data_IF_430523341795
#
_entry.id   IF_430523341795
#
_cell.length_a   1.000
_cell.length_b   1.000
_cell.length_c   1.000
_cell.angle_alpha   90.00
_cell.angle_beta   90.00
_cell.angle_gamma   90.00
#
_symmetry.space_group_name_H-M   'P 1'
#
loop_
_entity.id
_entity.type
_entity.pdbx_description
1 polymer ?
#
# COMPACT_ATOMS: atom_id res chain seq x y z
N UNK A 1 23.80 19.02 -4.53
CA UNK A 1 23.66 20.47 -4.37
C UNK A 1 24.09 20.50 -3.23
N UNK A 2 24.69 21.97 -2.77
CA UNK A 2 25.18 22.02 -1.02
C UNK A 2 24.14 21.78 0.04
N UNK A 3 24.13 21.42 1.03
CA UNK A 3 23.72 21.43 2.75
C UNK A 3 22.78 22.54 2.38
N UNK A 4 21.46 22.03 2.68
CA UNK A 4 20.02 22.92 2.71
C UNK A 4 20.24 23.36 1.06
N UNK A 5 21.11 23.58 0.12
CA UNK A 5 20.63 24.09 -1.16
C UNK A 5 19.61 23.54 -1.48
N UNK A 6 18.62 24.26 -3.10
CA UNK A 6 17.95 24.26 -3.16
C UNK A 6 17.72 24.36 -4.76
N UNK A 7 17.67 23.30 -5.51
CA UNK A 7 17.38 23.50 -7.11
C UNK A 7 16.40 23.22 -7.96
N UNK A 8 15.47 23.97 -8.35
CA UNK A 8 14.30 23.87 -9.27
C UNK A 8 14.42 23.48 -10.57
N UNK A 9 13.92 22.11 -11.29
CA UNK A 9 13.90 22.21 -12.38
C UNK A 9 12.73 22.54 -13.09
N UNK A 10 12.61 23.42 -13.65
CA UNK A 10 11.13 24.19 -14.65
C UNK A 10 10.75 23.95 -15.77
N UNK A 11 12.51 23.93 -16.61
CA UNK A 11 12.11 23.78 -17.79
C UNK A 11 12.18 21.72 -18.03
N UNK A 12 11.99 21.74 -19.77
CA UNK A 12 12.20 20.39 -20.16
C UNK A 12 13.86 19.88 -20.10
N UNK A 13 13.99 19.13 -19.29
CA UNK A 13 15.86 18.77 -19.02
C UNK A 13 15.35 17.31 -20.03
N UNK A 14 16.29 17.34 -20.96
CA UNK A 14 16.68 16.03 -22.13
C UNK A 14 17.55 14.70 -21.55
N UNK A 15 18.05 15.25 -20.06
CA UNK A 15 19.21 13.97 -20.05
C UNK A 15 18.28 12.54 -19.63
N UNK A 16 19.23 11.39 -20.27
CA UNK A 16 18.87 10.08 -19.99
C UNK A 16 19.43 9.21 -18.53
N UNK A 17 20.33 9.74 -17.98
CA UNK A 17 21.14 9.03 -16.86
C UNK A 17 19.92 9.58 -16.24
N UNK A 18 20.40 8.32 -14.75
CA UNK A 18 19.17 8.91 -13.06
C UNK A 18 19.83 10.04 -12.82
N UNK A 19 18.51 10.56 -11.83
CA UNK A 19 18.62 12.23 -11.31
C UNK A 19 19.03 11.60 -10.12
N UNK A 20 20.68 11.65 -9.92
CA UNK A 20 21.16 11.49 -7.91
C UNK A 20 21.24 13.20 -7.73
N UNK A 21 20.04 12.95 -6.68
CA UNK A 21 20.21 14.20 -5.24
C UNK A 21 20.85 13.98 -4.08
N UNK A 22 22.15 14.11 -4.81
CA UNK A 22 23.16 13.59 -3.32
C UNK A 22 22.89 14.23 -1.87
N UNK A 23 22.55 15.61 -2.00
CA UNK A 23 22.06 16.51 -0.44
C UNK A 23 21.44 18.15 -1.12
N UNK A 24 20.68 18.05 -0.41
CA UNK A 24 19.56 19.19 -0.25
C UNK A 24 18.27 18.98 -0.92
N UNK A 25 17.78 19.82 -1.58
CA UNK A 25 16.51 19.87 -2.32
C UNK A 25 15.74 19.69 -3.77
N UNK A 26 15.44 19.22 -4.39
CA UNK A 26 15.66 18.99 -6.04
C UNK A 26 14.10 19.30 -5.82
N UNK A 27 13.34 20.77 -6.80
CA UNK A 27 11.96 20.69 -6.75
C UNK A 27 11.87 20.65 -7.86
N UNK A 28 10.70 19.60 -8.58
CA UNK A 28 9.96 19.70 -9.78
C UNK A 28 9.19 20.57 -10.27
N UNK A 29 9.80 21.74 -10.87
CA UNK A 29 8.95 23.38 -11.15
C UNK A 29 8.10 22.73 -12.47
N UNK A 30 8.31 21.32 -13.39
CA UNK A 30 7.15 21.28 -14.94
C UNK A 30 7.19 19.50 -14.38
N UNK A 31 6.13 19.09 -15.27
CA UNK A 31 5.87 18.37 -15.34
C UNK A 31 6.80 17.56 -15.81
N UNK A 32 7.39 17.98 -17.42
CA UNK A 32 8.10 17.69 -18.12
C UNK A 32 9.95 17.82 -17.53
N UNK A 33 10.00 18.14 -16.37
CA UNK A 33 11.70 19.04 -15.32
C UNK A 33 12.38 17.50 -15.96
N UNK A 34 12.17 16.04 -15.93
CA UNK A 34 12.80 15.17 -16.75
C UNK A 34 12.22 14.53 -17.44
N UNK A 35 12.20 14.68 -19.01
CA UNK A 35 11.64 13.83 -19.95
C UNK A 35 11.78 12.78 -20.10
N UNK A 36 13.21 12.55 -20.25
CA UNK A 36 13.88 11.43 -21.00
C UNK A 36 14.26 10.27 -19.38
N UNK A 37 14.62 10.68 -18.22
CA UNK A 37 14.83 10.41 -17.30
C UNK A 37 13.17 9.71 -16.16
N UNK A 38 13.73 9.01 -15.85
CA UNK A 38 12.91 8.28 -14.59
C UNK A 38 13.35 7.86 -13.28
N UNK A 39 14.75 7.57 -13.23
CA UNK A 39 15.15 7.08 -12.35
C UNK A 39 15.84 8.13 -11.14
N UNK A 40 16.00 8.18 -9.98
CA UNK A 40 16.05 9.01 -9.27
C UNK A 40 16.42 8.40 -7.77
N UNK A 41 17.88 8.84 -7.78
CA UNK A 41 18.54 8.42 -6.05
C UNK A 41 18.53 9.28 -5.37
N UNK A 42 18.07 9.33 -4.03
CA UNK A 42 18.18 10.53 -3.28
C UNK A 42 19.17 9.96 -1.90
N UNK A 43 20.18 10.81 -1.82
CA UNK A 43 21.00 11.19 -0.39
C UNK A 43 22.45 10.46 -1.28
N UNK A 44 23.67 10.61 0.12
CA UNK A 44 24.90 9.54 -0.36
C UNK A 44 24.86 10.12 1.45
N UNK A 45 26.35 8.83 1.67
CA UNK A 45 27.00 9.12 2.84
C UNK A 45 27.06 9.96 3.73
N UNK A 46 26.14 10.23 5.17
CA UNK A 46 26.42 11.24 5.43
C UNK A 46 25.44 12.03 4.90
N UNK A 47 24.46 12.53 4.38
CA UNK A 47 23.77 13.34 3.85
C UNK A 47 22.14 13.47 3.98
N UNK A 48 21.81 13.92 3.96
CA UNK A 48 20.09 14.21 3.53
C UNK A 48 19.68 15.06 2.27
N UNK A 49 18.75 14.09 1.17
CA UNK A 49 18.01 15.02 0.37
C UNK A 49 16.53 14.91 -0.04
N UNK A 50 16.09 15.69 -0.20
CA UNK A 50 14.21 16.31 -0.45
C UNK A 50 14.02 15.99 -2.12
N UNK A 51 13.10 15.32 -2.59
CA UNK A 51 13.02 15.31 -3.92
C UNK A 51 10.90 15.98 -3.21
N UNK A 52 11.31 17.40 -3.75
CA UNK A 52 9.69 18.51 -4.11
C UNK A 52 9.07 18.02 -4.76
N UNK A 53 7.33 17.49 -4.53
CA UNK A 53 7.14 17.35 -5.88
C UNK A 53 6.34 18.12 -6.72
N UNK A 54 6.17 19.62 -5.72
CA UNK A 54 5.51 21.00 -5.88
C UNK A 54 4.11 20.82 -6.37
N UNK A 55 3.31 19.80 -6.24
CA UNK A 55 2.04 19.87 -6.58
C UNK A 55 2.06 19.02 -8.20
N UNK A 56 3.32 18.56 -8.26
CA UNK A 56 2.94 17.89 -9.84
C UNK A 56 3.24 16.27 -9.94
N UNK A 57 2.05 15.35 -10.50
CA UNK A 57 2.22 14.11 -10.10
C UNK A 57 3.51 13.85 -11.54
N UNK A 58 4.21 13.05 -10.79
CA UNK A 58 5.24 11.97 -11.61
C UNK A 58 5.48 10.70 -11.90
N UNK A 59 5.97 9.72 -13.13
CA UNK A 59 6.18 8.67 -13.10
C UNK A 59 7.53 8.59 -13.05
N UNK A 60 8.05 7.16 -12.35
CA UNK A 60 9.48 6.62 -12.32
C UNK A 60 9.59 5.22 -12.55
N UNK A 61 10.27 4.63 -13.10
CA UNK A 61 11.35 3.68 -12.78
C UNK A 61 11.54 3.13 -12.04
N UNK A 62 12.40 3.65 -10.70
CA UNK A 62 13.11 3.70 -9.95
C UNK A 62 12.90 5.05 -8.89
N UNK A 63 12.53 4.46 -7.80
CA UNK A 63 13.20 5.64 -6.97
C UNK A 63 13.79 4.95 -5.62
N UNK A 64 15.04 5.20 -5.43
CA UNK A 64 16.11 4.35 -4.31
C UNK A 64 16.49 5.78 -3.43
N UNK A 65 16.82 5.25 -2.10
CA UNK A 65 18.06 5.84 -0.97
C UNK A 65 19.41 5.30 -1.42
N UNK A 66 20.11 6.36 -1.09
CA UNK A 66 21.41 6.09 -0.80
C UNK A 66 21.83 6.66 0.79
N UNK A 67 22.75 6.12 1.31
CA UNK A 67 23.32 6.23 2.88
C UNK A 67 22.36 6.02 3.62
N UNK A 68 21.97 7.01 4.73
CA UNK A 68 20.69 6.24 5.77
C UNK A 68 19.45 6.68 4.97
N UNK A 69 18.92 5.69 4.93
CA UNK A 69 17.37 5.95 3.79
C UNK A 69 16.34 6.29 5.09
N UNK A 70 16.05 6.48 5.65
CA UNK A 70 15.50 7.49 7.00
C UNK A 70 15.98 9.09 6.82
N UNK A 71 16.73 9.04 6.11
CA UNK A 71 17.14 11.09 6.34
C UNK A 71 16.67 11.22 5.11
N UNK A 72 15.86 10.18 4.33
CA UNK A 72 15.61 10.68 2.62
C UNK A 72 13.96 11.27 2.47
N UNK A 73 14.12 12.22 2.03
CA UNK A 73 12.26 12.54 2.04
C UNK A 73 11.79 12.74 0.51
N UNK A 74 10.94 11.95 0.15
CA UNK A 74 9.60 13.13 -1.05
C UNK A 74 8.54 13.85 0.36
N UNK A 75 8.20 14.98 -0.65
CA UNK A 75 7.56 15.96 -0.20
C UNK A 75 6.70 16.35 -1.44
N UNK A 76 5.20 16.87 -0.29
CA UNK A 76 4.19 17.48 -1.74
C UNK A 76 4.05 19.08 -0.25
N UNK A 77 4.30 20.45 -1.01
CA UNK A 77 4.04 21.59 -0.30
C UNK A 77 3.32 22.47 -0.67
N UNK A 78 2.74 22.01 -2.41
CA UNK A 78 1.66 22.56 -2.79
C UNK A 78 0.59 21.64 -2.31
N UNK A 79 -0.56 23.06 -2.72
CA UNK A 79 -2.25 22.32 -2.31
C UNK A 79 -2.42 21.47 -3.77
N UNK A 80 -3.25 20.35 -3.48
CA UNK A 80 -3.79 19.00 -4.21
C UNK A 80 -2.82 18.14 -3.74
N UNK A 81 -3.42 17.17 -4.79
CA UNK A 81 -2.71 15.96 -4.37
C UNK A 81 -1.59 15.50 -6.12
N UNK A 82 -0.15 15.14 -5.27
CA UNK A 82 1.02 15.02 -6.17
C UNK A 82 0.61 13.01 -6.14
N UNK A 83 0.45 12.52 -7.25
CA UNK A 83 1.02 11.12 -7.88
C UNK A 83 1.99 10.99 -7.97
N UNK A 84 3.00 9.92 -7.15
CA UNK A 84 4.23 8.98 -7.74
C UNK A 84 3.60 8.12 -8.03
N UNK A 85 3.86 7.46 -9.88
CA UNK A 85 3.40 6.61 -9.76
C UNK A 85 4.48 5.47 -10.55
N UNK A 86 4.71 4.27 -10.28
CA UNK A 86 5.85 3.39 -10.74
C UNK A 86 5.95 2.57 -11.15
N UNK A 87 6.08 2.51 -12.49
CA UNK A 87 6.00 1.56 -13.61
C UNK A 87 7.41 0.65 -14.17
N UNK A 88 8.27 -0.15 -13.41
CA UNK A 88 9.19 -0.71 -13.20
C UNK A 88 8.70 -2.40 -12.94
N UNK A 89 8.89 -3.23 -13.64
CA UNK A 89 8.67 -4.51 -13.61
C UNK A 89 9.68 -5.55 -12.34
N UNK A 90 10.52 -4.77 -12.05
CA UNK A 90 11.64 -4.99 -11.00
C UNK A 90 10.85 -4.53 -9.76
N UNK A 91 12.19 -4.72 -8.86
CA UNK A 91 12.09 -4.08 -7.86
C UNK A 91 12.19 -2.63 -7.88
N UNK A 92 11.30 -1.75 -6.92
CA UNK A 92 11.25 -0.43 -6.62
C UNK A 92 11.72 -0.24 -5.25
N UNK A 93 13.10 0.13 -4.61
CA UNK A 93 12.64 0.19 -3.23
C UNK A 93 13.19 1.08 -2.30
N UNK A 94 11.97 1.84 -1.41
CA UNK A 94 12.42 3.58 -0.87
C UNK A 94 12.10 3.12 0.31
N UNK A 95 13.12 3.80 0.89
CA UNK A 95 13.11 3.47 2.91
C UNK A 95 13.24 4.62 3.47
N UNK A 96 12.81 5.74 2.76
CA UNK A 96 12.78 7.16 2.90
C UNK A 96 11.32 7.39 3.60
N UNK A 97 11.09 8.23 3.82
CA UNK A 97 9.96 9.10 4.24
C UNK A 97 9.12 10.19 3.30
N UNK A 98 7.57 10.06 3.15
CA UNK A 98 6.89 10.25 2.55
C UNK A 98 6.13 12.15 3.52
N UNK A 99 6.02 12.82 3.20
CA UNK A 99 6.02 14.30 3.90
C UNK A 99 4.64 14.86 3.22
N UNK A 100 3.82 15.63 3.95
CA UNK A 100 2.95 16.89 3.47
C UNK A 100 2.88 17.71 4.75
N UNK A 101 3.28 18.94 4.01
CA UNK A 101 3.96 19.62 5.27
C UNK A 101 2.11 20.62 5.42
N UNK A 102 1.47 20.66 4.76
CA UNK A 102 0.59 21.33 5.06
C UNK A 102 -0.96 20.62 4.99
N UNK A 103 -1.98 20.89 5.43
CA UNK A 103 -3.50 20.49 5.23
C UNK A 103 -3.78 20.20 3.44
N UNK A 104 -4.01 19.19 2.67
CA UNK A 104 -4.29 19.33 1.61
C UNK A 104 -3.08 19.22 0.42
N UNK A 105 -1.69 18.87 0.99
CA UNK A 105 -0.91 18.94 0.19
C UNK A 105 -0.21 17.31 0.16
N UNK A 106 -1.44 16.56 -0.19
CA UNK A 106 -1.35 15.14 -0.86
C UNK A 106 -0.27 14.38 -1.47
N UNK A 107 0.47 13.34 -1.18
CA UNK A 107 0.99 12.49 -1.78
C UNK A 107 0.23 11.07 -2.21
N UNK A 108 0.03 10.96 -3.28
CA UNK A 108 -0.80 9.60 -3.60
C UNK A 108 0.42 8.71 -4.25
N UNK A 109 0.35 7.29 -4.05
CA UNK A 109 1.43 6.32 -4.73
C UNK A 109 0.45 5.92 -5.60
N UNK A 110 0.80 5.31 -6.74
CA UNK A 110 0.18 4.12 -8.03
C UNK A 110 1.71 3.51 -8.52
N UNK A 111 1.51 2.32 -8.66
CA UNK A 111 2.01 1.07 -9.16
C UNK A 111 1.41 0.02 -10.22
N UNK A 112 2.20 -0.07 -11.36
CA UNK A 112 1.65 -0.38 -12.48
C UNK A 112 2.76 -1.64 -12.98
N UNK A 113 3.97 -1.70 -12.02
CA UNK A 113 5.36 -1.96 -13.16
C UNK A 113 4.91 -3.96 -13.51
N UNK A 114 4.00 -4.62 -12.30
CA UNK A 114 3.95 -5.64 -12.33
C UNK A 114 5.56 -6.33 -11.35
N UNK A 115 6.51 -5.70 -11.43
CA UNK A 115 7.08 -6.44 -10.30
C UNK A 115 6.98 -6.30 -8.75
N UNK A 116 7.83 -5.63 -8.07
CA UNK A 116 7.58 -5.30 -6.63
C UNK A 116 8.02 -3.40 -6.02
N UNK A 117 7.04 -3.05 -5.53
CA UNK A 117 7.15 -1.63 -5.27
C UNK A 117 7.40 -1.95 -3.59
N UNK A 118 8.51 -2.02 -2.89
CA UNK A 118 8.76 -2.18 -1.25
C UNK A 118 9.16 -1.20 -0.58
N UNK A 119 8.33 -0.95 0.19
CA UNK A 119 8.54 0.31 1.50
C UNK A 119 9.23 0.24 2.54
N UNK A 120 10.55 0.50 3.14
CA UNK A 120 11.28 -0.14 4.07
C UNK A 120 10.57 0.69 5.38
N UNK A 121 10.23 2.08 5.65
CA UNK A 121 9.54 2.87 6.52
C UNK A 121 8.08 3.00 6.64
N UNK A 122 7.60 3.39 7.89
CA UNK A 122 6.25 3.55 8.09
C UNK A 122 5.73 5.11 7.53
N UNK A 123 4.96 5.01 6.80
CA UNK A 123 4.11 5.77 5.91
C UNK A 123 2.66 6.65 6.53
N UNK A 124 3.24 8.16 6.15
CA UNK A 124 1.54 9.05 6.65
C UNK A 124 1.07 9.73 5.42
N UNK A 125 1.40 9.58 4.28
CA UNK A 125 0.67 10.19 3.29
C UNK A 125 -0.35 9.65 2.78
N UNK A 126 -1.76 10.59 2.60
CA UNK A 126 -2.57 11.26 2.69
C UNK A 126 -3.82 10.47 1.30
N UNK A 127 -3.08 10.79 0.19
CA UNK A 127 -3.72 10.55 -0.61
C UNK A 127 -4.16 8.53 -1.27
N UNK A 128 -3.81 8.30 -1.03
CA UNK A 128 -4.14 6.39 -0.57
C UNK A 128 -2.75 5.78 -2.12
N UNK A 129 -3.48 4.49 -2.33
CA UNK A 129 -2.27 3.54 -2.56
C UNK A 129 -3.13 2.82 -3.76
N UNK A 130 -2.80 3.14 -4.65
CA UNK A 130 -3.51 2.19 -6.19
C UNK A 130 -2.47 1.39 -6.39
N UNK A 131 -2.56 -0.42 -6.58
CA UNK A 131 -1.17 -1.14 -7.04
C UNK A 131 -2.72 -1.84 -8.00
N UNK A 132 -2.41 -1.16 -9.26
CA UNK A 132 -2.61 -1.85 -10.58
C UNK A 132 -2.11 -3.12 -11.09
N UNK A 133 -0.99 -3.05 -11.03
CA UNK A 133 -0.41 -4.51 -11.06
C UNK A 133 0.82 -4.41 -10.74
N UNK A 134 1.03 -5.77 -9.99
CA UNK A 134 2.28 -6.49 -8.85
C UNK A 134 2.06 -6.71 -7.56
N UNK A 135 3.19 -6.03 -6.95
CA UNK A 135 3.36 -6.64 -5.26
C UNK A 135 3.54 -5.18 -4.73
N UNK A 136 3.03 -4.87 -3.85
CA UNK A 136 3.45 -4.00 -2.71
C UNK A 136 3.54 -4.57 -1.58
N UNK A 137 5.01 -4.62 -0.65
CA UNK A 137 5.53 -5.29 -0.28
C UNK A 137 6.21 -4.11 1.01
N UNK A 138 5.53 -4.48 2.19
CA UNK A 138 5.65 -3.86 3.61
C UNK A 138 6.93 -4.56 3.87
N UNK A 139 7.66 -2.95 4.41
CA UNK A 139 9.26 -3.56 5.19
C UNK A 139 9.57 -2.82 6.53
N UNK A 140 8.06 -2.21 6.73
CA UNK A 140 8.04 -1.92 7.98
C UNK A 140 5.87 -1.71 8.34
N UNK A 141 5.83 -1.62 9.45
CA UNK A 141 4.71 -1.57 9.69
C UNK A 141 3.51 -0.04 9.37
N UNK A 142 2.64 -0.22 8.50
CA UNK A 142 2.26 0.67 7.90
C UNK A 142 2.62 1.44 7.05
N UNK A 143 3.53 0.51 5.84
CA UNK A 143 4.60 0.92 4.78
C UNK A 143 3.58 1.97 3.73
N UNK A 144 2.68 1.44 3.48
CA UNK A 144 1.83 2.06 2.32
C UNK A 144 0.72 3.02 2.86
N UNK A 145 1.10 3.48 4.13
CA UNK A 145 0.22 4.24 4.95
C UNK A 145 -1.29 4.17 5.47
N UNK A 146 -1.99 4.69 6.73
CA UNK A 146 -3.16 4.27 6.79
C UNK A 146 -4.35 4.53 5.44
N UNK A 147 -4.01 5.19 4.80
CA UNK A 147 -5.21 5.81 3.65
C UNK A 147 -5.70 4.76 2.62
N UNK A 148 -6.47 5.14 1.83
CA UNK A 148 -7.32 4.30 1.13
C UNK A 148 -6.29 3.22 -0.05
N UNK A 149 -6.41 2.00 0.34
CA UNK A 149 -5.54 1.24 -0.87
C UNK A 149 -6.78 0.42 -1.86
N UNK A 150 -6.27 0.73 -3.32
CA UNK A 150 -6.95 -0.32 -4.25
C UNK A 150 -5.79 -1.03 -5.07
N UNK A 151 -6.74 -2.33 -4.82
CA UNK A 151 -6.02 -3.38 -5.70
C UNK A 151 -6.35 -4.25 -6.92
N UNK A 152 -5.21 -4.20 -7.58
CA UNK A 152 -5.56 -4.95 -9.26
C UNK A 152 -6.14 -3.11 -10.22
N UNK A 153 -6.28 -3.82 -11.55
CA UNK A 153 -6.58 -3.11 -12.77
C UNK A 153 -6.93 -3.83 -14.08
N UNK A 154 -7.85 -3.65 -15.04
CA UNK A 154 -8.33 -4.49 -16.15
C UNK A 154 -7.35 -5.26 -16.34
N UNK A 155 -7.61 -6.85 -16.16
CA UNK A 155 -7.00 -7.51 -17.01
C UNK A 155 -5.84 -8.14 -15.71
N UNK A 156 -5.12 -7.14 -14.58
CA UNK A 156 -3.85 -7.32 -13.83
C UNK A 156 -4.10 -7.73 -12.62
N UNK A 157 -3.65 -8.13 -11.66
CA UNK A 157 -2.88 -8.47 -10.35
C UNK A 157 -2.41 -7.35 -9.47
N UNK A 158 -3.03 -6.80 -8.76
CA UNK A 158 -2.13 -5.97 -7.47
C UNK A 158 -2.70 -6.77 -6.33
N UNK A 159 -0.63 -6.82 -5.56
CA UNK A 159 -0.60 -8.21 -3.96
C UNK A 159 -0.62 -7.08 -2.91
N UNK A 160 -1.13 -7.12 -2.40
CA UNK A 160 -0.66 -6.30 -0.96
C UNK A 160 0.52 -7.87 0.18
N UNK A 161 1.55 -7.13 -0.41
CA UNK A 161 2.39 -8.39 0.91
C UNK A 161 2.86 -7.59 2.08
N UNK A 162 2.20 -8.33 3.16
CA UNK A 162 2.45 -7.80 4.52
C UNK A 162 3.74 -8.05 5.28
N UNK A 163 4.62 -8.88 4.59
CA UNK A 163 6.23 -9.18 4.54
C UNK A 163 6.34 -9.45 6.28
N UNK A 164 5.99 -9.68 6.78
CA UNK A 164 5.88 -9.55 8.46
C UNK A 164 5.76 -8.64 9.73
N UNK A 165 5.02 -7.43 8.79
CA UNK A 165 4.72 -6.42 9.31
C UNK A 165 2.83 -6.54 9.36
N UNK A 166 2.75 -5.69 9.68
CA UNK A 166 1.71 -4.81 9.65
C UNK A 166 0.60 -3.81 9.46
N UNK A 167 -0.31 -3.62 8.41
CA UNK A 167 -1.10 -2.60 7.40
C UNK A 167 -2.47 -2.20 8.19
N UNK A 168 -2.80 -0.99 8.56
CA UNK A 168 -3.92 -0.44 8.79
C UNK A 168 -4.13 0.00 7.20
N UNK A 169 -5.75 -0.16 7.06
CA UNK A 169 -6.04 1.09 5.77
C UNK A 169 -7.63 1.59 6.29
N UNK A 170 -7.88 2.58 5.66
CA UNK A 170 -9.26 3.28 5.94
C UNK A 170 -9.70 3.46 4.85
N UNK A 171 -9.48 2.57 3.43
CA UNK A 171 -10.59 2.02 2.93
C UNK A 171 -9.60 1.20 2.22
N UNK A 172 -10.41 -0.02 1.32
CA UNK A 172 -10.13 -1.46 1.02
C UNK A 172 -10.63 -1.53 -0.27
N UNK A 173 -10.20 -1.15 -1.43
CA UNK A 173 -11.03 -1.68 -2.96
C UNK A 173 -10.45 -2.29 -3.71
N UNK A 174 -11.36 -2.83 -4.73
CA UNK A 174 -10.82 -3.69 -5.68
C UNK A 174 -10.67 -2.36 -7.16
N UNK A 175 -9.79 -2.54 -7.91
CA UNK A 175 -9.94 -1.54 -9.15
C UNK A 175 -10.46 -1.64 -10.07
N UNK A 176 -11.20 -0.74 -10.84
CA UNK A 176 -11.74 -1.17 -11.97
C UNK A 176 -11.45 -1.58 -12.80
N UNK A 177 -12.68 -2.58 -13.13
CA UNK A 177 -12.40 -3.69 -13.94
C UNK A 177 -11.12 -4.76 -13.96
N UNK A 178 -10.99 -5.12 -12.63
CA UNK A 178 -9.95 -6.46 -11.81
C UNK A 178 -11.06 -7.43 -11.44
N UNK A 179 -10.25 -8.37 -11.68
CA UNK A 179 -11.13 -9.38 -10.99
C UNK A 179 -10.82 -9.64 -9.63
N UNK A 180 -11.85 -9.69 -8.81
CA UNK A 180 -11.75 -9.17 -7.21
C UNK A 180 -11.11 -10.56 -6.63
N UNK A 181 -11.59 -11.98 -6.92
CA UNK A 181 -10.84 -12.85 -6.39
C UNK A 181 -9.24 -13.25 -6.97
N UNK A 182 -8.69 -12.68 -7.89
CA UNK A 182 -7.28 -12.94 -8.16
C UNK A 182 -6.37 -11.53 -7.46
N UNK A 183 -7.22 -10.60 -7.12
CA UNK A 183 -6.18 -9.65 -6.33
C UNK A 183 -6.03 -10.58 -4.19
N UNK A 184 -4.75 -10.53 -3.97
CA UNK A 184 -4.02 -10.84 -3.44
C UNK A 184 -3.95 -10.19 -2.25
N UNK A 185 -4.14 -10.23 -0.63
CA UNK A 185 -3.18 -10.38 0.57
C UNK A 185 -2.44 -11.58 1.14
N UNK A 186 -1.22 -11.44 1.40
CA UNK A 186 -1.18 -12.39 2.51
C UNK A 186 0.61 -12.10 2.72
N UNK A 187 0.97 -13.12 3.40
CA UNK A 187 2.05 -12.24 4.30
C UNK A 187 3.63 -13.62 3.85
N UNK A 188 4.26 -13.08 3.26
CA UNK A 188 5.81 -13.86 2.76
C UNK A 188 6.75 -14.54 3.85
N UNK A 189 6.27 -13.60 4.70
CA UNK A 189 7.11 -13.92 6.20
C UNK A 189 7.35 -15.30 6.22
N UNK A 190 8.45 -15.74 7.00
CA UNK A 190 9.08 -16.69 7.20
C UNK A 190 9.42 -16.35 9.26
N UNK A 191 9.27 -15.42 9.31
CA UNK A 191 9.58 -15.41 10.92
C UNK A 191 8.65 -14.53 10.99
N UNK A 192 7.66 -13.70 11.24
CA UNK A 192 6.59 -13.08 11.96
C UNK A 192 5.35 -12.97 10.97
N UNK A 193 3.89 -13.32 11.93
CA UNK A 193 2.64 -13.26 11.58
C UNK A 193 2.39 -11.67 11.68
N UNK A 194 1.41 -11.23 10.87
CA UNK A 194 0.51 -10.10 10.47
C UNK A 194 -0.61 -9.95 10.53
N UNK A 195 -0.55 -8.76 10.77
CA UNK A 195 -2.46 -8.27 10.92
C UNK A 195 -2.89 -7.34 9.39
N UNK A 196 -3.72 -7.75 9.28
CA UNK A 196 -4.21 -6.20 8.52
C UNK A 196 -5.46 -5.73 9.28
N UNK A 197 -5.18 -4.15 9.64
CA UNK A 197 -6.37 -4.09 9.87
C UNK A 197 -7.06 -2.75 8.75
N UNK A 198 -8.71 -3.52 8.77
CA UNK A 198 -9.21 -2.35 7.77
C UNK A 198 -10.54 -1.60 8.84
N UNK A 199 -10.10 -0.48 9.01
CA UNK A 199 -10.30 0.38 10.00
C UNK A 199 -11.19 1.72 9.15
N UNK A 200 -11.67 1.33 8.07
CA UNK A 200 -12.83 1.62 7.25
C UNK A 200 -14.23 1.61 7.72
N UNK A 201 -14.98 2.48 7.20
CA UNK A 201 -16.86 1.72 7.38
C UNK A 201 -17.15 0.60 6.48
N UNK A 202 -18.57 1.36 6.13
CA UNK A 202 -19.09 -0.02 5.03
C UNK A 202 -18.68 -0.19 4.00
N UNK A 203 -18.50 -1.39 3.53
CA UNK A 203 -17.74 -1.78 2.70
C UNK A 203 -17.84 -3.34 2.02
N UNK A 204 -17.58 -3.64 1.00
CA UNK A 204 -17.44 -5.46 0.02
C UNK A 204 -15.97 -5.57 -0.05
N UNK A 205 -15.89 -6.80 0.29
CA UNK A 205 -14.55 -7.34 0.21
C UNK A 205 -14.52 -8.20 -0.70
N UNK A 206 -14.40 -8.07 -1.90
CA UNK A 206 -14.26 -9.71 -3.24
C UNK A 206 -12.77 -10.12 -3.21
N UNK A 207 -11.71 -9.47 -2.61
CA UNK A 207 -10.08 -9.75 -3.10
C UNK A 207 -10.23 -11.35 -2.01
N UNK A 208 -9.22 -11.58 -2.44
CA UNK A 208 -8.32 -13.19 -1.66
C UNK A 208 -7.54 -12.87 -0.84
N UNK A 209 -7.96 -13.07 0.49
CA UNK A 209 -6.55 -13.25 1.99
C UNK A 209 -6.37 -14.46 2.30
N UNK A 210 -5.53 -14.46 2.31
CA UNK A 210 -4.67 -15.98 2.36
C UNK A 210 -3.16 -15.88 3.50
N UNK A 211 -2.68 -16.65 4.34
CA UNK A 211 -1.58 -16.46 5.04
C UNK A 211 -0.19 -16.79 3.87
N UNK A 212 0.29 -17.37 3.27
CA UNK A 212 1.18 -17.22 2.91
C UNK A 212 1.38 -16.88 1.28
N UNK A 213 2.56 -16.08 1.38
CA UNK A 213 2.78 -15.75 -0.07
C UNK A 213 4.13 -16.18 -0.37
N UNK A 214 4.25 -16.98 -1.88
CA UNK A 214 5.45 -17.37 -2.28
C UNK A 214 6.11 -18.48 -1.20
N UNK A 215 6.84 -18.58 -0.88
CA UNK A 215 7.70 -19.24 0.32
C UNK A 215 7.62 -18.91 1.98
N UNK A 216 6.64 -17.67 2.35
CA UNK A 216 6.26 -17.39 3.22
C UNK A 216 5.39 -18.70 4.15
N UNK A 217 5.80 -18.80 5.59
CA UNK A 217 5.12 -19.77 6.71
C UNK A 217 4.20 -19.59 7.80
N UNK A 218 4.35 -17.83 7.55
CA UNK A 218 3.46 -17.20 9.39
C UNK A 218 2.23 -16.65 8.24
N UNK A 219 1.75 -16.44 9.56
CA UNK A 219 0.02 -15.98 9.56
C UNK A 219 -0.56 -15.18 8.89
N UNK A 220 -1.48 -14.82 8.35
CA UNK A 220 -2.58 -13.38 7.83
C UNK A 220 -3.62 -13.46 9.12
N UNK A 221 -3.42 -12.11 9.93
CA UNK A 221 -5.13 -12.08 10.94
C UNK A 221 -5.81 -10.86 10.04
N UNK A 222 -6.91 -10.53 10.71
CA UNK A 222 -7.74 -9.81 9.85
C UNK A 222 -8.52 -9.33 11.13
N UNK A 223 -8.29 -7.58 11.10
CA UNK A 223 -9.19 -6.94 12.45
C UNK A 223 -10.04 -5.81 11.78
N UNK A 224 -11.00 -5.87 12.21
CA UNK A 224 -12.36 -4.44 11.81
C UNK A 224 -12.59 -3.79 13.36
N UNK A 225 -11.58 -2.72 13.52
CA UNK A 225 -12.38 -2.09 14.69
C UNK A 225 -13.47 -0.78 14.37
N UNK A 226 -13.36 -0.37 13.39
CA UNK A 226 -14.32 0.66 13.00
C UNK A 226 -15.83 0.51 12.62
N UNK A 227 -16.60 1.07 12.77
CA UNK A 227 -17.75 0.74 12.76
C UNK A 227 -18.43 1.09 11.51
N UNK A 228 -19.31 -0.26 11.32
CA UNK A 228 -19.96 -0.19 9.81
C UNK A 228 -19.94 -1.71 9.62
N UNK A 229 -20.57 -2.33 8.00
CA UNK A 229 -20.80 -3.33 8.01
C UNK A 229 -19.72 -3.58 6.48
N UNK A 230 -19.18 -4.74 6.89
CA UNK A 230 -18.01 -5.44 6.32
C UNK A 230 -18.98 -6.70 5.56
N UNK A 231 -18.94 -6.74 4.36
CA UNK A 231 -19.47 -7.58 3.35
C UNK A 231 -18.09 -8.49 2.75
N UNK A 232 -17.95 -9.76 3.41
CA UNK A 232 -16.84 -10.79 2.94
C UNK A 232 -17.45 -11.48 1.61
N UNK A 233 -17.09 -11.02 0.52
CA UNK A 233 -17.22 -11.83 -0.65
C UNK A 233 -16.30 -12.58 -1.25
N UNK A 234 -15.15 -12.28 -0.51
CA UNK A 234 -13.54 -13.42 -0.87
C UNK A 234 -13.36 -14.83 -0.15
N UNK A 235 -13.13 -15.92 -1.18
CA UNK A 235 -13.21 -16.90 -0.84
C UNK A 235 -11.56 -17.03 0.30
N UNK A 236 -11.25 -16.51 1.54
CA UNK A 236 -10.32 -16.23 2.18
C UNK A 236 -9.95 -17.50 3.42
N UNK A 237 -8.80 -18.00 3.07
CA UNK A 237 -8.20 -18.94 3.89
C UNK A 237 -7.14 -18.79 4.98
N UNK A 238 -6.61 -17.14 5.17
CA UNK A 238 -5.55 -16.87 6.59
C UNK A 238 -6.31 -17.86 7.95
N UNK A 239 -5.19 -18.03 8.41
CA UNK A 239 -5.47 -18.94 9.46
C UNK A 239 -4.97 -18.21 10.99
N UNK A 240 -4.86 -16.86 10.75
CA UNK A 240 -4.71 -16.10 11.96
C UNK A 240 -6.09 -15.62 12.59
N UNK A 241 -6.26 -14.95 13.75
CA UNK A 241 -7.42 -14.47 13.88
C UNK A 241 -7.95 -13.35 13.50
N UNK A 242 -9.50 -14.15 13.27
CA UNK A 242 -10.59 -12.81 12.72
C UNK A 242 -11.13 -11.76 14.16
N UNK A 243 -10.51 -10.56 14.12
CA UNK A 243 -11.60 -9.59 15.53
C UNK A 243 -12.20 -8.56 14.64
N UNK A 244 -13.65 -8.49 15.45
CA UNK A 244 -14.66 -7.75 15.38
C UNK A 244 -15.35 -6.82 16.62
N UNK A 245 -15.07 -6.02 16.14
CA UNK A 245 -15.51 -4.51 16.96
C UNK A 245 -16.52 -4.35 17.30
N UNK A 246 -17.01 -4.32 18.99
CA UNK A 246 -18.72 -4.00 19.08
C UNK A 246 -19.57 -3.58 18.36
N UNK A 247 -19.48 -2.58 17.50
CA UNK A 247 -19.88 -1.35 16.27
C UNK A 247 -19.75 -1.89 14.91
N UNK A 248 -19.51 -2.75 14.90
CA UNK A 248 -18.87 -3.78 13.70
C UNK A 248 -19.98 -4.78 13.32
N UNK A 249 -20.64 -4.84 11.99
CA UNK A 249 -21.28 -6.06 11.60
C UNK A 249 -20.19 -6.68 10.43
N UNK A 250 -19.93 -7.83 10.30
CA UNK A 250 -19.52 -8.74 9.51
C UNK A 250 -20.40 -9.70 8.81
N UNK A 251 -20.44 -9.55 7.70
CA UNK A 251 -21.07 -9.95 6.93
C UNK A 251 -20.84 -11.24 6.05
N UNK A 252 -20.79 -12.22 6.16
CA UNK A 252 -20.45 -13.36 4.75
C UNK A 252 -20.96 -13.92 4.09
N UNK A 253 -20.43 -13.64 2.63
CA UNK A 253 -21.41 -13.80 1.38
C UNK A 253 -22.26 -12.59 1.54
N UNK A 254 -22.98 -12.64 -0.17
CA UNK A 254 -24.13 -11.94 -0.10
C UNK A 254 -25.30 -12.60 -1.09
N UNK A 255 -25.91 -13.55 0.15
CA UNK A 255 -26.95 -14.86 -0.37
C UNK A 255 -26.71 -15.68 -1.68
N UNK A 256 -25.24 -15.71 -1.44
CA UNK A 256 -24.58 -16.76 -2.67
C UNK A 256 -23.90 -18.06 -2.37
N UNK A 257 -23.09 -18.48 -3.05
CA UNK A 257 -21.89 -19.15 -2.52
C UNK A 257 -20.94 -19.22 -2.33
N UNK A 258 -20.51 -17.48 -2.30
CA UNK A 258 -19.33 -17.35 -2.17
C UNK A 258 -18.26 -16.47 -1.17
N UNK A 259 -17.91 -16.25 -0.40
CA UNK A 259 -17.34 -15.96 0.99
C UNK A 259 -17.26 -16.44 1.64
N UNK A 260 -15.96 -16.40 2.05
CA UNK A 260 -15.12 -17.25 3.76
C UNK A 260 -14.71 -16.45 4.38
N UNK A 261 -14.75 -16.00 6.23
CA UNK A 261 -14.03 -15.86 6.90
C UNK A 261 -13.23 -16.77 7.17
N UNK A 262 -11.62 -16.17 7.34
CA UNK A 262 -10.80 -17.18 7.31
C UNK A 262 -10.77 -17.74 8.49
N UNK A 263 -9.98 -19.08 8.83
CA UNK A 263 -9.99 -20.54 9.10
C UNK A 263 -9.28 -20.41 10.79
N UNK A 264 -9.07 -19.39 11.23
CA UNK A 264 -8.49 -19.44 12.12
C UNK A 264 -9.72 -18.59 13.41
N UNK A 265 -9.30 -18.85 15.10
CA UNK A 265 -10.04 -18.23 16.19
C UNK A 265 -10.66 -16.94 15.64
N UNK A 266 -11.91 -16.64 15.95
CA UNK A 266 -12.82 -15.57 15.78
C UNK A 266 -12.91 -14.86 17.36
N UNK A 267 -12.52 -13.88 17.44
CA UNK A 267 -13.00 -12.79 18.28
C UNK A 267 -14.23 -11.90 18.55
N UNK A 268 -15.23 -12.33 18.45
CA UNK A 268 -16.40 -11.29 17.54
C UNK A 268 -17.16 -10.20 18.91
N UNK A 269 -16.45 -9.17 19.10
CA UNK A 269 -17.47 -8.64 20.18
C UNK A 269 -18.84 -7.67 19.32
N UNK A 270 -18.86 -7.79 18.31
CA UNK A 270 -19.92 -7.32 17.07
C UNK A 270 -20.73 -8.03 16.91
N UNK A 271 -21.40 -7.81 15.74
CA UNK A 271 -22.15 -9.43 14.95
C UNK A 271 -21.59 -9.83 13.80
N UNK A 272 -21.40 -11.30 13.50
CA UNK A 272 -20.81 -11.83 12.59
C UNK A 272 -22.01 -12.67 11.80
N UNK A 273 -22.43 -12.67 10.55
CA UNK A 273 -23.94 -12.88 10.07
C UNK A 273 -23.16 -13.50 8.60
N UNK A 274 -24.24 -14.54 8.68
CA UNK A 274 -23.98 -15.33 7.37
C UNK A 274 -24.83 -15.24 6.07
N UNK A 275 -24.60 -14.82 5.11
CA UNK A 275 -25.57 -14.37 4.14
C UNK A 275 -25.06 -15.45 2.88
N UNK A 276 -25.18 -16.58 3.05
CA UNK A 276 -25.19 -18.15 2.27
C UNK A 276 -26.21 -18.37 1.97
N UNK A 277 -26.25 -19.27 0.74
CA UNK A 277 -27.13 -20.21 0.26
C UNK A 277 -27.13 -21.98 0.56
N UNK A 278 -25.59 -22.21 0.77
CA UNK A 278 -24.83 -23.35 0.84
C UNK A 278 -24.55 -23.33 2.38
N UNK A 279 -23.97 -24.85 2.93
CA UNK A 279 -23.51 -25.16 3.96
C UNK A 279 -22.19 -24.50 4.31
N UNK A 280 -21.98 -23.64 5.23
CA UNK A 280 -20.54 -23.19 5.87
C UNK A 280 -20.40 -23.59 6.67
N UNK A 281 -18.98 -23.86 6.64
CA UNK A 281 -17.96 -24.76 7.95
C UNK A 281 -17.37 -23.84 8.52
N UNK A 282 -17.83 -23.25 10.04
CA UNK A 282 -17.35 -22.59 10.91
C UNK A 282 -15.76 -23.01 11.32
N UNK A 283 -14.98 -22.25 10.91
CA UNK A 283 -13.78 -22.76 12.07
C UNK A 283 -14.04 -22.60 13.25
N UNK A 284 -13.32 -23.03 14.45
CA UNK A 284 -12.96 -23.33 15.48
C UNK A 284 -13.46 -21.80 16.42
N UNK A 285 -14.79 -21.50 16.70
CA UNK A 285 -14.48 -19.98 17.36
C UNK A 285 -13.76 -20.91 18.96
N UNK A 286 -12.84 -19.73 19.31
CA UNK A 286 -12.44 -19.62 20.86
C UNK A 286 -13.23 -18.29 21.68
N UNK A 287 -13.86 -19.01 22.84
CA UNK A 287 -14.80 -18.19 23.85
C UNK A 287 -14.05 -17.31 24.38
#
# INVERSE_FOLDING_TARGET
MAAGGTLTLSGSNGYSGATRVENGTLVIGSAAAWASSNSVVLGSAGNSATLELNGLSKSFASLTTAGTAGNQTVRNSAVGTATLTFSSAGTVSFGGSFVENFANTKIAIGYSGGGTLAFGSTNTYTGGTVISNGTAQLGANDAFSVGALTLGGSGTVGILDLGGFNQTVSALTVGVGATAASQLIGNSSTSADSILTYAGGTTSLGLTIQDALGSGTRKTSLAFPSAGIVTILGANTYTGATTISASTTVQVGSYGTVGAIGRGPIANAGSLVFARTDTYVMPRATS
#
